data_IF_087071459172
#
_entry.id   IF_087071459172
#
_cell.length_a   1.000
_cell.length_b   1.000
_cell.length_c   1.000
_cell.angle_alpha   90.00
_cell.angle_beta   90.00
_cell.angle_gamma   90.00
#
_symmetry.space_group_name_H-M   'P 1'
#
loop_
_entity.id
_entity.type
_entity.pdbx_description
1 polymer ?
#
# COMPACT_ATOMS: atom_id res chain seq x y z
N UNK A 1 6.03 9.16 14.38
CA UNK A 1 7.44 9.62 15.07
C UNK A 1 7.73 9.50 15.90
N UNK A 2 9.41 9.16 16.30
CA UNK A 2 9.98 8.70 17.10
C UNK A 2 10.86 8.95 17.78
N UNK A 3 11.66 9.27 18.98
CA UNK A 3 12.71 9.91 19.39
C UNK A 3 13.58 8.99 20.38
N UNK A 4 15.06 9.49 20.72
CA UNK A 4 15.91 9.33 21.54
C UNK A 4 16.92 10.14 22.08
N UNK A 5 17.62 9.90 23.06
CA UNK A 5 18.49 10.61 23.61
C UNK A 5 19.69 9.86 23.24
N UNK A 6 20.74 10.61 22.93
CA UNK A 6 22.51 10.42 22.45
C UNK A 6 22.77 9.37 23.48
N UNK A 7 23.03 7.94 22.70
CA UNK A 7 23.79 7.15 23.70
C UNK A 7 22.38 5.79 23.29
N UNK A 8 21.09 6.21 23.71
CA UNK A 8 20.01 5.34 23.56
C UNK A 8 20.21 4.45 22.24
N UNK A 9 19.92 2.99 22.43
CA UNK A 9 19.75 2.18 21.84
C UNK A 9 18.44 1.91 20.78
N UNK A 10 17.69 2.78 21.58
CA UNK A 10 16.08 2.32 21.13
C UNK A 10 15.35 3.24 20.99
N UNK A 11 14.52 4.10 20.15
CA UNK A 11 13.61 5.06 19.55
C UNK A 11 12.43 4.37 20.55
N UNK A 12 11.83 5.70 21.37
CA UNK A 12 10.61 5.89 22.25
C UNK A 12 9.50 6.47 21.16
N UNK A 13 8.34 6.26 21.49
CA UNK A 13 7.19 6.55 20.51
C UNK A 13 7.14 8.52 21.07
N UNK A 14 6.90 9.65 20.05
CA UNK A 14 7.08 10.82 20.19
C UNK A 14 5.73 11.29 19.80
N UNK A 15 5.59 11.50 18.77
CA UNK A 15 3.74 11.84 18.04
C UNK A 15 3.28 11.07 16.55
N UNK A 16 1.78 11.34 16.59
CA UNK A 16 1.76 10.58 14.97
C UNK A 16 0.80 12.02 14.47
N UNK A 17 0.28 11.74 13.87
CA UNK A 17 -0.91 12.53 13.12
C UNK A 17 -1.31 12.29 11.63
N UNK A 18 -2.64 12.36 11.13
CA UNK A 18 -2.93 12.36 10.13
C UNK A 18 -3.09 13.49 8.96
N UNK A 19 -2.93 13.87 8.18
CA UNK A 19 -3.01 15.19 7.22
C UNK A 19 -3.02 15.19 6.10
N UNK A 20 -3.75 15.75 5.33
CA UNK A 20 -4.36 15.70 4.33
C UNK A 20 -3.52 17.17 3.41
N UNK A 21 -2.84 18.13 4.04
CA UNK A 21 -2.01 18.88 3.91
C UNK A 21 -0.62 19.21 4.05
N UNK A 22 0.44 18.87 3.45
CA UNK A 22 1.49 18.91 3.74
C UNK A 22 2.17 20.09 4.61
N UNK A 23 1.80 21.34 4.14
CA UNK A 23 1.92 22.65 4.95
C UNK A 23 1.74 23.15 6.10
N UNK A 24 0.79 22.11 6.67
CA UNK A 24 0.36 21.62 7.99
C UNK A 24 1.21 20.81 8.83
N UNK A 25 1.98 20.36 8.47
CA UNK A 25 3.37 19.03 9.15
C UNK A 25 3.76 19.99 9.72
N UNK A 26 3.95 20.77 11.19
CA UNK A 26 4.71 21.41 11.90
C UNK A 26 4.21 20.94 13.40
N UNK A 27 5.37 20.13 13.69
CA UNK A 27 5.86 20.00 15.08
C UNK A 27 7.14 20.73 15.86
N UNK A 28 6.56 20.99 17.33
CA UNK A 28 8.08 21.36 17.67
C UNK A 28 8.58 20.39 18.29
N UNK A 29 10.27 20.43 18.53
CA UNK A 29 10.97 19.29 18.80
C UNK A 29 11.87 19.69 19.68
N UNK A 30 11.98 19.12 21.17
CA UNK A 30 13.13 18.72 21.64
C UNK A 30 14.55 19.25 21.62
N UNK A 31 15.14 20.08 21.98
CA UNK A 31 16.90 20.04 21.47
C UNK A 31 17.55 18.89 22.00
N UNK A 32 18.64 18.57 21.96
CA UNK A 32 19.47 17.35 22.48
C UNK A 32 19.22 15.71 22.12
N UNK A 33 17.66 16.01 21.37
CA UNK A 33 17.43 14.35 20.86
C UNK A 33 17.64 14.25 19.44
N UNK A 34 17.37 13.06 18.94
CA UNK A 34 17.46 12.19 18.03
C UNK A 34 16.57 11.59 17.47
N UNK A 35 15.65 12.29 16.01
CA UNK A 35 14.04 12.06 16.03
C UNK A 35 14.47 10.83 14.83
N UNK A 36 13.25 10.20 14.78
CA UNK A 36 12.86 8.78 13.62
C UNK A 36 11.42 9.58 13.16
N UNK A 37 11.22 9.91 12.22
CA UNK A 37 9.95 9.78 10.90
C UNK A 37 10.04 8.97 10.16
N UNK A 38 8.78 8.39 10.31
CA UNK A 38 8.15 7.24 9.11
C UNK A 38 7.02 7.68 8.78
N UNK A 39 6.82 7.83 7.60
CA UNK A 39 6.06 8.66 7.02
C UNK A 39 4.90 7.94 5.21
N UNK A 40 3.76 7.71 5.54
CA UNK A 40 3.37 6.79 4.60
C UNK A 40 2.01 7.74 3.94
N UNK A 41 2.41 7.79 2.71
CA UNK A 41 1.11 9.03 2.01
C UNK A 41 0.34 7.71 0.92
N UNK A 42 -0.48 8.37 0.99
CA UNK A 42 -1.52 7.25 -0.27
C UNK A 42 -2.22 8.63 -1.23
N UNK A 43 -1.92 8.29 -2.74
CA UNK A 43 -2.42 9.01 -3.34
C UNK A 43 -2.95 8.26 -4.28
N UNK A 44 -4.29 9.08 -4.85
CA UNK A 44 -5.78 8.52 -5.65
C UNK A 44 -6.07 7.55 -4.93
N UNK A 45 -6.77 6.99 -5.61
CA UNK A 45 -8.05 5.72 -4.82
C UNK A 45 -8.39 5.96 -3.32
N UNK A 46 -8.36 7.36 -2.86
CA UNK A 46 -9.15 7.67 -1.24
C UNK A 46 -10.54 7.03 -1.02
N UNK A 47 -10.79 6.93 -2.13
CA UNK A 47 -12.44 6.68 -1.94
C UNK A 47 -12.01 4.81 -1.45
N UNK A 48 -11.26 4.22 -1.50
CA UNK A 48 -11.01 3.00 -1.15
C UNK A 48 -10.71 2.70 0.38
N UNK A 49 -10.18 3.88 0.91
CA UNK A 49 -9.81 3.83 2.58
C UNK A 49 -11.21 3.81 2.62
N UNK A 50 -10.97 2.54 4.19
CA UNK A 50 -12.33 2.62 5.05
C UNK A 50 -12.36 3.90 6.03
N UNK A 51 -13.00 4.73 6.33
CA UNK A 51 -13.05 5.55 7.31
C UNK A 51 -14.79 5.59 7.70
N UNK A 52 -14.74 6.20 9.05
CA UNK A 52 -16.48 6.59 9.61
C UNK A 52 -15.85 8.04 10.03
N UNK A 53 -16.80 8.55 9.70
CA UNK A 53 -16.71 10.45 9.69
C UNK A 53 -15.54 10.83 9.12
N UNK A 54 -14.93 11.29 10.48
CA UNK A 54 -13.11 11.72 10.44
C UNK A 54 -12.61 10.60 10.71
N UNK A 55 -12.61 9.40 11.03
CA UNK A 55 -11.58 8.23 11.54
C UNK A 55 -11.15 7.41 10.16
N UNK A 56 -10.01 7.55 9.96
CA UNK A 56 -9.62 6.61 8.89
C UNK A 56 -8.64 5.53 9.80
N UNK A 57 -9.28 4.20 9.07
CA UNK A 57 -8.59 3.09 9.25
C UNK A 57 -7.55 2.94 8.55
N UNK A 58 -7.18 1.22 7.70
CA UNK A 58 -6.24 0.72 7.01
C UNK A 58 -5.98 1.96 5.73
N UNK A 59 -4.71 1.94 5.79
CA UNK A 59 -3.41 1.79 6.64
C UNK A 59 -2.87 2.81 7.58
N UNK A 60 -4.00 3.89 7.64
CA UNK A 60 -3.63 4.82 9.05
C UNK A 60 -3.98 4.45 10.50
N UNK A 61 -4.23 3.70 11.09
CA UNK A 61 -5.04 3.25 11.81
C UNK A 61 -3.88 2.91 13.48
N UNK A 62 -3.93 3.09 14.20
CA UNK A 62 -3.90 2.79 15.69
C UNK A 62 -4.22 1.50 16.01
N UNK A 63 -2.86 0.73 16.90
CA UNK A 63 -2.99 -0.17 17.71
C UNK A 63 -2.56 -0.20 19.14
N UNK A 64 -3.85 -0.57 19.82
CA UNK A 64 -3.36 -0.69 20.96
C UNK A 64 -3.09 -1.96 21.15
N UNK A 65 -2.34 -2.98 22.55
CA UNK A 65 -1.80 -3.81 22.78
C UNK A 65 -3.13 -5.23 22.07
N UNK A 66 -2.67 -6.22 22.37
CA UNK A 66 -3.81 -7.78 21.85
C UNK A 66 -5.06 -7.63 21.80
N UNK A 67 -5.58 -6.91 23.17
CA UNK A 67 -7.29 -6.76 23.75
C UNK A 67 -7.78 -5.40 23.17
N UNK A 68 -7.56 -4.68 23.14
CA UNK A 68 -8.30 -3.55 22.55
C UNK A 68 -8.47 -3.03 20.90
N UNK A 69 -7.84 -4.01 19.97
CA UNK A 69 -7.99 -4.07 18.61
C UNK A 69 -7.39 -2.70 17.94
N UNK A 70 -8.08 -2.76 16.83
CA UNK A 70 -7.69 -1.29 15.68
C UNK A 70 -8.63 -0.24 16.18
N UNK A 71 -7.90 0.84 15.98
CA UNK A 71 -8.27 2.54 16.36
C UNK A 71 -8.26 3.25 15.05
N UNK A 72 -9.38 3.88 14.47
CA UNK A 72 -8.85 5.04 13.55
C UNK A 72 -8.02 6.09 13.86
N UNK A 73 -7.53 6.70 12.75
CA UNK A 73 -6.98 8.28 12.90
C UNK A 73 -7.51 9.08 12.35
N UNK A 74 -7.74 10.34 13.36
CA UNK A 74 -8.48 11.23 12.86
C UNK A 74 -7.78 12.12 12.29
N UNK A 75 -8.21 13.20 10.61
CA UNK A 75 -7.71 13.58 10.28
C UNK A 75 -8.16 14.94 10.52
N UNK A 76 -6.93 15.42 11.72
CA UNK A 76 -7.32 17.02 12.49
C UNK A 76 -6.12 17.50 12.01
N UNK A 77 -5.25 17.19 10.73
CA UNK A 77 -3.83 18.43 10.25
C UNK A 77 -2.95 18.83 11.35
N UNK A 78 -3.01 17.47 12.60
CA UNK A 78 -1.83 18.18 13.53
C UNK A 78 -1.13 16.97 14.28
N UNK A 79 0.08 17.17 14.80
CA UNK A 79 0.33 16.16 15.76
C UNK A 79 -0.32 16.21 17.03
N UNK A 80 -0.36 14.58 17.16
CA UNK A 80 -0.15 14.40 18.68
C UNK A 80 0.61 13.54 19.17
N UNK A 81 1.00 14.05 20.17
CA UNK A 81 2.21 14.41 20.90
C UNK A 81 1.75 12.69 22.12
N UNK A 82 2.60 12.07 21.71
CA UNK A 82 2.44 10.45 22.65
C UNK A 82 3.43 9.40 22.86
N UNK A 83 3.82 9.81 24.31
CA UNK A 83 5.12 9.09 24.25
C UNK A 83 4.25 7.78 24.94
N UNK A 84 3.50 7.30 25.24
CA UNK A 84 3.03 5.96 25.35
C UNK A 84 3.39 5.04 24.73
N UNK A 85 4.10 3.84 25.03
CA UNK A 85 4.37 2.89 24.26
C UNK A 85 3.78 1.68 23.69
N UNK A 86 1.82 1.80 23.78
CA UNK A 86 0.95 0.70 23.82
C UNK A 86 0.44 1.84 22.34
N UNK A 87 0.99 2.90 22.02
CA UNK A 87 0.51 3.19 20.21
C UNK A 87 1.58 2.71 19.26
N UNK A 88 1.19 1.64 18.45
CA UNK A 88 1.75 1.27 17.65
C UNK A 88 1.12 1.92 16.22
N UNK A 89 1.50 2.31 15.21
CA UNK A 89 1.28 2.46 13.99
C UNK A 89 1.11 1.42 13.43
N UNK A 90 0.64 0.90 12.47
CA UNK A 90 0.51 -0.08 11.80
C UNK A 90 0.37 0.11 10.26
N UNK A 91 0.75 -0.87 10.14
CA UNK A 91 0.92 -0.98 8.10
C UNK A 91 2.05 -0.36 7.45
N UNK A 92 3.05 -0.15 8.24
CA UNK A 92 4.20 0.47 7.62
C UNK A 92 5.33 -1.30 7.22
N UNK A 93 5.19 -1.94 7.79
CA UNK A 93 6.09 -2.76 7.96
C UNK A 93 6.09 -4.16 7.43
N UNK A 94 4.63 -4.48 7.50
CA UNK A 94 3.74 -5.51 6.17
C UNK A 94 2.70 -4.49 6.16
N UNK A 95 2.04 -5.02 4.70
CA UNK A 95 1.06 -4.13 4.44
C UNK A 95 -0.62 -4.59 5.00
N UNK A 96 -0.62 -4.38 6.21
CA UNK A 96 -1.22 -4.51 6.81
C UNK A 96 -2.56 -3.43 6.46
N UNK A 97 -3.26 -4.04 5.86
CA UNK A 97 -4.11 -3.35 4.68
C UNK A 97 -5.48 -4.04 4.86
N UNK A 98 -5.80 -4.37 6.57
CA UNK A 98 -7.21 -4.73 6.63
C UNK A 98 -8.12 -3.66 6.27
N UNK A 99 -8.66 -3.61 5.24
CA UNK A 99 -10.09 -3.86 4.86
C UNK A 99 -10.52 -5.15 4.89
N UNK A 100 -10.49 -5.63 6.26
CA UNK A 100 -11.22 -6.88 6.30
C UNK A 100 -12.65 -7.31 5.85
N UNK A 101 -12.54 -7.78 4.30
CA UNK A 101 -13.40 -8.17 4.02
C UNK A 101 -13.94 -9.47 5.02
N UNK A 102 -15.16 -9.86 5.44
CA UNK A 102 -15.62 -10.97 5.74
C UNK A 102 -15.26 -12.20 5.23
N UNK A 103 -14.67 -12.11 4.31
CA UNK A 103 -14.82 -13.26 2.87
C UNK A 103 -13.76 -13.60 2.39
N UNK A 104 -12.39 -13.41 2.79
CA UNK A 104 -11.13 -13.58 2.76
C UNK A 104 -9.93 -12.66 2.52
N UNK A 105 -8.89 -12.94 3.44
CA UNK A 105 -7.49 -12.00 3.25
C UNK A 105 -6.76 -11.21 2.20
N UNK A 106 -7.53 -10.50 1.32
CA UNK A 106 -6.72 -9.40 0.37
C UNK A 106 -5.37 -9.12 0.96
N UNK A 107 -4.23 -9.30 0.59
CA UNK A 107 -3.27 -9.08 1.53
C UNK A 107 -2.63 -8.07 0.69
N UNK A 108 -3.24 -7.71 -1.01
CA UNK A 108 -3.12 -6.21 -1.43
C UNK A 108 -3.88 -5.41 -1.74
N UNK A 109 -4.31 -4.17 -1.02
CA UNK A 109 -4.47 -3.11 -1.29
C UNK A 109 -4.88 -2.32 -2.42
N UNK A 110 -5.97 -2.19 -2.45
CA UNK A 110 -6.14 -0.95 -3.96
C UNK A 110 -5.86 0.52 -3.69
N UNK A 111 -4.76 0.45 -3.06
CA UNK A 111 -4.02 1.70 -3.21
C UNK A 111 -3.00 2.03 -3.66
N UNK A 112 -2.70 3.21 -4.02
CA UNK A 112 -1.38 3.97 -4.46
C UNK A 112 -0.69 4.48 -3.24
N UNK A 113 0.25 3.84 -2.60
CA UNK A 113 0.85 4.01 -1.71
C UNK A 113 2.41 4.29 -1.43
N UNK A 114 2.80 5.52 -0.92
CA UNK A 114 4.42 5.62 -0.98
C UNK A 114 4.66 5.75 0.51
N UNK A 115 6.21 5.30 0.68
CA UNK A 115 6.53 5.26 2.32
C UNK A 115 7.43 6.11 2.29
N UNK A 116 8.39 6.43 3.54
CA UNK A 116 9.52 6.74 3.51
C UNK A 116 10.08 6.58 5.01
N UNK A 117 11.02 7.48 5.38
CA UNK A 117 11.90 6.80 6.63
C UNK A 117 12.77 8.16 6.85
N UNK A 118 12.77 8.72 7.73
CA UNK A 118 13.97 10.06 7.94
C UNK A 118 14.72 9.55 9.52
N UNK A 119 15.75 8.90 9.53
CA UNK A 119 16.59 8.69 10.92
C UNK A 119 17.54 9.58 11.39
N UNK A 120 17.97 9.28 12.58
CA UNK A 120 19.20 9.90 13.82
C UNK A 120 18.84 11.83 12.97
N UNK A 121 17.55 12.34 12.84
CA UNK A 121 17.47 13.60 12.26
C UNK A 121 17.84 14.15 13.58
N UNK A 122 18.54 15.73 13.87
CA UNK A 122 18.69 16.37 14.85
C UNK A 122 18.00 17.51 14.18
N UNK A 123 17.47 17.81 15.55
CA UNK A 123 16.67 19.70 15.05
C UNK A 123 17.84 20.33 15.48
N UNK A 124 17.53 21.32 14.34
CA UNK A 124 17.84 23.00 14.57
C UNK A 124 16.89 23.80 14.54
N UNK A 125 16.97 25.23 14.92
CA UNK A 125 16.34 26.14 15.18
C UNK A 125 15.49 26.50 13.69
N UNK A 126 14.12 26.13 13.39
CA UNK A 126 13.55 26.56 12.55
C UNK A 126 13.89 26.03 11.48
N UNK A 127 14.70 24.28 11.34
CA UNK A 127 14.65 23.49 10.57
C UNK A 127 13.85 22.57 9.64
N UNK A 128 13.80 22.02 8.62
CA UNK A 128 12.99 21.26 7.47
C UNK A 128 13.97 19.91 7.86
N UNK A 129 12.55 19.19 8.54
CA UNK A 129 12.98 17.36 7.44
C UNK A 129 12.15 17.04 6.51
N UNK A 130 13.46 16.59 5.08
CA UNK A 130 12.92 15.89 3.89
C UNK A 130 12.98 14.63 4.06
N UNK A 131 11.85 14.06 3.81
CA UNK A 131 11.34 12.55 3.49
C UNK A 131 11.30 12.27 2.36
N UNK A 132 11.80 11.65 1.80
CA UNK A 132 11.48 10.70 0.52
C UNK A 132 11.17 9.82 0.49
N UNK A 133 9.55 9.81 -0.04
CA UNK A 133 8.57 8.71 -0.24
C UNK A 133 8.83 8.15 -1.50
N UNK A 134 8.98 6.85 -1.35
CA UNK A 134 8.90 5.84 -2.69
C UNK A 134 7.66 5.00 -3.07
N UNK A 135 7.76 5.23 -3.77
CA UNK A 135 5.78 4.40 -4.02
C UNK A 135 5.95 3.31 -4.05
N UNK A 136 5.06 2.46 -3.20
CA UNK A 136 5.22 1.43 -2.84
C UNK A 136 4.35 -0.02 -3.43
N UNK A 137 3.83 0.60 -4.30
CA UNK A 137 2.63 0.44 -5.24
C UNK A 137 3.16 -0.39 -6.64
N UNK A 138 2.66 -1.47 -7.55
CA UNK A 138 2.16 -1.86 -8.76
C UNK A 138 0.42 -1.54 -9.32
N UNK A 139 1.08 -1.69 -10.57
CA UNK A 139 -0.14 -1.82 -10.81
C UNK A 139 -1.06 -3.18 -11.75
N UNK A 140 -2.17 -3.42 -12.40
CA UNK A 140 -2.58 -4.34 -12.58
C UNK A 140 -3.07 -4.13 -13.93
N UNK A 141 -3.35 -4.44 -15.25
CA UNK A 141 -4.05 -3.87 -16.21
C UNK A 141 -4.80 -5.30 -16.74
N UNK A 142 -5.85 -5.76 -16.79
CA UNK A 142 -6.22 -6.56 -17.50
C UNK A 142 -6.95 -6.17 -19.13
N UNK A 143 -6.50 -6.70 -20.43
CA UNK A 143 -7.10 -6.09 -21.76
C UNK A 143 -7.51 -7.65 -22.39
N UNK A 144 -9.14 -8.27 -21.55
CA UNK A 144 -9.56 -9.68 -22.05
C UNK A 144 -10.42 -9.63 -23.10
N UNK A 145 -9.44 -10.19 -24.20
CA UNK A 145 -10.60 -10.84 -25.04
C UNK A 145 -11.56 -11.89 -24.95
N UNK A 146 -13.06 -11.49 -25.50
CA UNK A 146 -14.02 -12.26 -25.36
C UNK A 146 -13.70 -14.00 -25.60
N UNK A 147 -14.43 -15.33 -24.93
CA UNK A 147 -13.85 -16.17 -25.70
C UNK A 147 -15.10 -16.58 -26.97
N UNK A 148 -14.35 -17.39 -28.13
CA UNK A 148 -15.33 -17.79 -29.06
C UNK A 148 -16.48 -18.64 -28.47
N UNK A 149 -16.64 -19.13 -27.86
CA UNK A 149 -17.89 -19.69 -26.88
C UNK A 149 -17.79 -19.73 -25.61
N UNK A 150 -18.69 -19.39 -24.47
CA UNK A 150 -18.82 -20.29 -23.39
C UNK A 150 -18.72 -19.04 -22.64
N UNK A 151 -18.11 -19.19 -21.50
CA UNK A 151 -17.31 -17.86 -20.88
C UNK A 151 -16.19 -18.14 -19.97
N UNK A 152 -15.48 -17.07 -19.89
CA UNK A 152 -13.81 -16.97 -19.63
C UNK A 152 -13.88 -16.22 -18.37
N UNK A 153 -13.06 -16.87 -17.41
CA UNK A 153 -12.83 -15.75 -16.66
C UNK A 153 -11.89 -16.01 -15.81
N UNK A 154 -11.23 -14.68 -15.23
CA UNK A 154 -9.76 -14.63 -14.14
C UNK A 154 -10.71 -14.84 -12.91
N UNK A 155 -10.25 -15.88 -12.07
CA UNK A 155 -11.13 -16.44 -10.67
C UNK A 155 -9.69 -15.62 -9.49
N UNK A 156 -8.32 -15.45 -9.20
CA UNK A 156 -7.53 -15.64 -8.94
C UNK A 156 -6.57 -15.09 -9.29
N UNK A 157 -5.89 -14.05 -8.31
CA UNK A 157 -4.51 -13.92 -8.44
C UNK A 157 -3.65 -14.02 -6.99
N UNK A 158 -2.75 -15.19 -7.10
CA UNK A 158 -2.19 -15.21 -5.76
C UNK A 158 -0.49 -15.62 -5.80
N UNK A 159 -0.14 -15.41 -4.21
CA UNK A 159 1.61 -15.55 -4.09
C UNK A 159 1.46 -15.98 -2.76
N UNK A 160 2.54 -16.15 -2.71
CA UNK A 160 2.78 -17.02 -1.27
C UNK A 160 2.66 -16.30 -0.16
N UNK A 161 2.16 -14.56 -0.55
CA UNK A 161 1.72 -13.97 0.96
C UNK A 161 0.14 -13.62 0.88
N UNK A 162 -0.66 -14.03 0.02
CA UNK A 162 -2.11 -13.52 -0.62
C UNK A 162 -2.41 -13.38 -1.76
N UNK A 163 -3.78 -13.27 -1.46
CA UNK A 163 -4.64 -13.35 -2.91
C UNK A 163 -4.78 -12.18 -3.22
N UNK A 164 -5.39 -11.37 -4.79
CA UNK A 164 -6.26 -10.47 -4.95
C UNK A 164 -7.30 -11.25 -6.03
N UNK A 165 -8.46 -11.06 -5.22
CA UNK A 165 -9.61 -11.59 -6.18
C UNK A 165 -10.10 -10.56 -7.28
N UNK A 166 -10.29 -11.37 -8.35
CA UNK A 166 -10.64 -10.88 -9.60
C UNK A 166 -11.47 -11.60 -9.83
N UNK A 167 -12.87 -10.75 -10.38
CA UNK A 167 -13.86 -11.30 -10.65
C UNK A 167 -14.11 -10.51 -11.65
N UNK A 168 -13.61 -10.61 -12.66
CA UNK A 168 -13.26 -10.70 -14.54
C UNK A 168 -14.37 -11.59 -14.75
N UNK A 169 -15.20 -11.56 -15.94
CA UNK A 169 -16.01 -12.73 -16.25
C UNK A 169 -16.60 -12.01 -17.80
N UNK A 170 -16.23 -13.14 -18.86
CA UNK A 170 -16.77 -12.58 -19.90
C UNK A 170 -17.36 -13.85 -20.63
N UNK A 171 -18.69 -13.20 -21.38
CA UNK A 171 -19.34 -14.54 -22.51
C UNK A 171 -18.46 -14.08 -23.94
N UNK A 172 -18.97 -15.04 -24.80
CA UNK A 172 -18.53 -15.11 -26.22
C UNK A 172 -18.78 -13.56 -26.94
N UNK A 173 -20.36 -13.06 -26.61
CA UNK A 173 -21.34 -12.06 -26.70
C UNK A 173 -20.44 -10.65 -26.09
N UNK A 174 -19.64 -10.86 -24.88
CA UNK A 174 -19.19 -9.51 -24.45
C UNK A 174 -18.15 -8.86 -25.58
N UNK A 175 -17.96 -7.37 -25.07
CA UNK A 175 -16.76 -6.60 -25.36
C UNK A 175 -15.52 -7.08 -25.01
N UNK A 176 -14.31 -6.35 -25.50
CA UNK A 176 -13.43 -6.76 -24.96
C UNK A 176 -13.39 -5.60 -23.72
N UNK A 177 -13.30 -6.53 -22.21
CA UNK A 177 -12.76 -5.99 -20.88
C UNK A 177 -11.02 -5.57 -21.07
N UNK A 178 -11.32 -3.92 -20.73
CA UNK A 178 -10.39 -3.36 -19.83
C UNK A 178 -10.90 -2.91 -18.32
N UNK A 179 -9.84 -3.67 -17.96
CA UNK A 179 -9.52 -3.26 -15.88
C UNK A 179 -8.07 -2.42 -15.37
N UNK A 180 -8.27 -1.98 -14.59
CA UNK A 180 -7.03 -1.13 -14.37
C UNK A 180 -7.26 -1.35 -12.82
N UNK A 181 -5.95 -1.48 -12.25
CA UNK A 181 -6.45 -1.46 -10.44
C UNK A 181 -4.63 -1.23 -9.91
N UNK A 182 -4.68 -0.23 -9.10
CA UNK A 182 -3.47 -0.13 -8.17
C UNK A 182 -3.66 -0.75 -7.13
N UNK A 183 -2.10 -1.41 -6.51
CA UNK A 183 -2.01 -2.34 -5.47
C UNK A 183 -0.93 -1.87 -4.71
N UNK A 184 -1.01 -1.73 -3.32
CA UNK A 184 0.05 -1.90 -2.40
C UNK A 184 0.87 -3.36 -2.32
N UNK A 185 2.08 -3.35 -2.47
CA UNK A 185 2.58 -4.62 -1.92
C UNK A 185 2.70 -5.05 -0.07
N UNK A 186 2.60 -5.71 0.06
CA UNK A 186 2.59 -6.77 1.70
C UNK A 186 3.46 -6.27 2.37
N UNK A 187 4.77 -6.82 1.60
CA UNK A 187 6.03 -5.86 2.57
C UNK A 187 6.27 -4.36 2.27
N UNK A 188 5.63 -3.41 2.55
CA UNK A 188 5.85 -2.44 2.20
C UNK A 188 7.43 -1.63 2.48
N UNK A 189 7.79 -2.01 4.12
CA UNK A 189 8.76 -1.70 4.48
C UNK A 189 10.05 -2.22 3.44
N UNK A 190 10.04 -3.70 3.37
CA UNK A 190 10.90 -4.46 2.34
C UNK A 190 10.88 -3.74 0.92
N UNK A 191 9.77 -3.51 0.30
CA UNK A 191 9.76 -2.73 -0.76
C UNK A 191 10.49 -1.27 -1.27
N UNK A 192 10.27 -0.54 0.12
CA UNK A 192 10.76 0.81 -0.14
C UNK A 192 12.46 0.57 0.55
N UNK A 193 13.00 -0.05 0.99
CA UNK A 193 14.71 -0.77 1.41
C UNK A 193 15.01 -1.25 -0.09
N UNK A 194 14.34 -1.45 -0.91
CA UNK A 194 14.73 -2.13 -1.90
C UNK A 194 15.42 -1.31 -3.08
N UNK A 195 15.96 -1.51 -3.71
CA UNK A 195 16.55 -0.77 -4.74
C UNK A 195 15.42 -1.23 -5.93
N UNK A 196 15.27 -2.56 -6.01
CA UNK A 196 14.04 -2.95 -7.37
C UNK A 196 13.26 -3.83 -6.15
N UNK A 197 12.19 -4.07 -6.62
CA UNK A 197 11.09 -4.98 -6.08
C UNK A 197 9.86 -5.35 -6.67
N UNK A 198 10.11 -6.92 -6.71
CA UNK A 198 8.92 -7.64 -7.57
C UNK A 198 8.67 -8.84 -6.54
N UNK A 199 7.57 -9.13 -7.28
CA UNK A 199 6.49 -10.32 -6.56
C UNK A 199 6.23 -11.00 -7.89
N UNK A 200 6.14 -12.41 -7.45
CA UNK A 200 5.68 -13.24 -8.75
C UNK A 200 4.17 -13.31 -8.66
N UNK A 201 2.98 -13.78 -9.03
CA UNK A 201 1.68 -13.66 -9.18
C UNK A 201 1.15 -15.17 -10.02
N UNK A 202 0.47 -15.62 -9.59
CA UNK A 202 -0.28 -16.93 -10.62
C UNK A 202 -1.40 -16.66 -10.77
N UNK A 203 -1.66 -16.24 -12.39
CA UNK A 203 -3.14 -15.81 -12.39
C UNK A 203 -3.63 -17.10 -13.22
N UNK A 204 -5.32 -17.35 -12.77
CA UNK A 204 -6.18 -18.81 -13.06
C UNK A 204 -7.05 -18.29 -13.75
N UNK A 205 -6.90 -18.71 -14.91
CA UNK A 205 -7.82 -18.62 -16.22
C UNK A 205 -8.78 -19.65 -16.45
N UNK A 206 -10.17 -19.74 -16.40
CA UNK A 206 -11.01 -21.00 -16.46
C UNK A 206 -12.06 -20.32 -17.56
N UNK A 207 -11.99 -21.31 -18.32
CA UNK A 207 -12.96 -21.58 -19.42
C UNK A 207 -13.80 -22.54 -20.03
N UNK A 208 -15.17 -21.99 -19.14
CA UNK A 208 -16.52 -22.85 -19.41
C UNK A 208 -16.63 -22.67 -21.01
N UNK A 209 -16.87 -23.46 -21.92
CA UNK A 209 -17.38 -23.88 -23.16
C UNK A 209 -18.96 -24.46 -23.20
N UNK A 210 -19.44 -23.65 -23.74
CA UNK A 210 -20.51 -24.10 -24.50
C UNK A 210 -21.48 -25.69 -24.49
N UNK A 211 -20.10 -26.45 -25.26
CA UNK A 211 -20.26 -27.65 -24.95
C UNK A 211 -20.21 -28.40 -23.84
N UNK A 212 -19.80 -27.36 -22.43
CA UNK A 212 -20.14 -27.73 -21.15
C UNK A 212 -18.41 -28.59 -20.71
N UNK A 213 -17.83 -28.36 -21.80
CA UNK A 213 -16.40 -28.82 -21.52
C UNK A 213 -15.76 -27.42 -20.34
N UNK A 214 -14.72 -28.38 -19.53
CA UNK A 214 -13.97 -26.63 -18.96
C UNK A 214 -11.99 -27.28 -19.23
N UNK A 215 -11.88 -25.46 -18.92
CA UNK A 215 -10.52 -25.95 -19.31
C UNK A 215 -9.80 -25.17 -18.56
N UNK A 216 -9.21 -25.25 -17.85
CA UNK A 216 -8.34 -24.13 -16.78
C UNK A 216 -6.50 -24.04 -17.64
N UNK A 217 -6.20 -22.88 -17.10
CA UNK A 217 -4.98 -22.35 -17.23
C UNK A 217 -4.04 -21.66 -15.98
N UNK A 218 -2.92 -21.97 -16.07
CA UNK A 218 -2.37 -20.96 -14.63
C UNK A 218 -0.94 -20.80 -15.15
N UNK A 219 -0.63 -19.39 -15.49
CA UNK A 219 0.30 -18.27 -15.85
C UNK A 219 0.98 -17.82 -14.47
N UNK A 220 2.40 -17.70 -14.17
CA UNK A 220 3.16 -16.69 -13.27
C UNK A 220 3.07 -15.02 -14.24
N UNK A 221 3.16 -14.39 -13.51
CA UNK A 221 3.27 -12.98 -13.82
C UNK A 221 4.23 -12.45 -12.91
N UNK A 222 4.80 -11.42 -13.61
CA UNK A 222 5.81 -10.82 -12.71
C UNK A 222 5.07 -9.58 -12.55
N UNK A 223 4.79 -8.55 -11.10
CA UNK A 223 4.54 -7.74 -11.25
C UNK A 223 5.90 -7.09 -10.09
N UNK A 224 6.14 -5.30 -10.74
CA UNK A 224 7.13 -4.68 -10.12
C UNK A 224 6.97 -3.43 -9.37
N UNK A 225 7.64 -2.80 -8.52
CA UNK A 225 7.68 -1.60 -7.83
C UNK A 225 7.18 -0.63 -9.04
N UNK A 226 6.12 0.22 -9.42
CA UNK A 226 6.00 1.66 -9.58
C UNK A 226 6.10 1.10 -11.25
N UNK A 227 5.33 0.14 -11.74
CA UNK A 227 5.07 -0.47 -13.02
C UNK A 227 3.61 -1.14 -12.94
N UNK A 228 3.05 -0.52 -14.17
CA UNK A 228 1.66 -1.62 -14.56
C UNK A 228 2.33 -2.49 -15.92
N UNK A 229 1.63 -3.20 -15.29
CA UNK A 229 1.86 -4.46 -15.99
C UNK A 229 0.17 -5.07 -16.36
N UNK A 230 0.42 -4.91 -17.98
CA UNK A 230 -0.61 -5.02 -18.68
C UNK A 230 -0.25 -6.61 -19.14
N UNK A 231 -1.60 -7.01 -18.55
CA UNK A 231 -1.67 -8.89 -18.74
C UNK A 231 -3.08 -8.89 -19.97
N UNK A 232 -2.70 -9.41 -20.99
CA UNK A 232 -3.38 -9.58 -22.41
C UNK A 232 -3.87 -11.01 -22.33
N UNK A 233 -5.21 -11.48 -21.97
CA UNK A 233 -5.57 -12.53 -22.34
C UNK A 233 -6.27 -12.81 -23.52
N UNK A 234 -6.35 -13.70 -24.24
CA UNK A 234 -6.79 -13.98 -25.43
C UNK A 234 -7.06 -15.88 -25.39
N UNK A 235 -8.28 -16.28 -25.95
CA UNK A 235 -8.47 -17.95 -26.17
C UNK A 235 -8.69 -17.61 -27.59
N UNK A 236 -8.02 -18.46 -28.36
CA UNK A 236 -8.22 -19.17 -29.31
C UNK A 236 -8.52 -20.31 -29.38
N UNK A 237 -9.65 -20.33 -30.35
CA UNK A 237 -10.53 -21.74 -30.17
C UNK A 237 -9.92 -23.11 -30.36
N UNK A 238 -8.69 -23.43 -30.16
CA UNK A 238 -8.61 -24.62 -30.07
C UNK A 238 -8.77 -25.41 -28.67
N UNK A 239 -8.49 -26.91 -28.65
CA UNK A 239 -8.87 -27.91 -27.71
C UNK A 239 -8.03 -28.36 -26.69
N UNK A 240 -6.59 -27.26 -26.81
CA UNK A 240 -5.74 -27.66 -26.03
C UNK A 240 -5.36 -26.33 -25.16
N UNK A 241 -4.73 -27.17 -24.12
CA UNK A 241 -4.17 -25.39 -23.14
C UNK A 241 -3.61 -24.29 -23.91
N UNK A 242 -2.98 -24.82 -24.95
CA UNK A 242 -2.12 -23.78 -26.19
C UNK A 242 -3.53 -22.57 -26.36
N UNK A 243 -4.49 -22.99 -26.67
CA UNK A 243 -5.38 -21.92 -27.04
C UNK A 243 -5.81 -20.74 -25.86
N UNK A 244 -5.21 -20.72 -25.07
CA UNK A 244 -5.05 -19.74 -23.52
C UNK A 244 -3.72 -18.84 -23.71
N UNK A 245 -4.02 -17.73 -24.60
CA UNK A 245 -2.32 -16.89 -24.85
C UNK A 245 -2.52 -16.00 -23.71
N UNK A 246 -1.43 -15.35 -22.93
CA UNK A 246 -1.05 -14.46 -21.66
C UNK A 246 0.16 -14.08 -22.17
N UNK A 247 -0.18 -12.95 -22.51
CA UNK A 247 1.52 -11.62 -22.83
C UNK A 247 1.10 -10.57 -21.63
N UNK A 248 2.48 -10.28 -21.10
CA UNK A 248 2.83 -9.48 -20.67
C UNK A 248 3.73 -8.21 -21.04
N UNK A 249 2.88 -7.17 -21.03
CA UNK A 249 3.33 -5.82 -21.24
C UNK A 249 3.51 -4.60 -19.84
N UNK A 250 5.04 -4.35 -19.44
CA UNK A 250 5.64 -3.67 -18.58
C UNK A 250 5.31 -1.69 -19.02
N UNK A 251 4.93 -0.74 -17.94
CA UNK A 251 4.58 0.50 -18.74
C UNK A 251 5.41 0.98 -17.46
N UNK A 252 6.25 2.20 -17.16
CA UNK A 252 6.33 2.86 -15.80
C UNK A 252 5.24 4.15 -15.09
N UNK A 253 5.07 3.98 -14.20
CA UNK A 253 3.49 4.56 -13.68
C UNK A 253 4.15 5.95 -13.54
N UNK A 254 5.21 6.49 -14.10
CA UNK A 254 5.11 7.86 -13.46
C UNK A 254 5.82 8.26 -12.26
N UNK A 255 6.38 9.37 -11.82
CA UNK A 255 6.84 9.57 -10.58
C UNK A 255 6.87 8.19 -9.52
N UNK A 256 8.31 7.67 -9.15
CA UNK A 256 8.88 7.13 -8.13
C UNK A 256 8.33 7.29 -6.50
N UNK A 257 9.21 8.84 -7.39
CA UNK A 257 9.12 9.51 -5.75
C UNK A 257 8.58 10.66 -5.21
N UNK A 258 8.22 10.76 -4.24
CA UNK A 258 7.59 12.48 -4.04
C UNK A 258 8.20 12.72 -2.52
N UNK A 259 8.92 14.25 -2.62
CA UNK A 259 9.13 14.59 -1.75
C UNK A 259 8.55 15.39 -0.50
N UNK A 260 8.97 15.17 0.40
CA UNK A 260 7.56 15.39 1.54
C UNK A 260 8.78 16.12 2.54
N UNK A 261 8.47 17.91 2.38
CA UNK A 261 9.04 18.93 3.24
C UNK A 261 8.37 19.04 4.02
N UNK A 262 9.03 19.43 5.57
CA UNK A 262 7.95 19.45 6.93
C UNK A 262 8.82 20.97 7.63
N UNK A 263 8.09 21.76 8.11
CA UNK A 263 9.26 22.72 9.22
C UNK A 263 8.83 21.84 10.76
N UNK A 264 10.04 21.75 10.89
CA UNK A 264 10.21 21.60 12.68
C UNK A 264 10.34 23.03 13.19
N UNK A 265 9.71 23.09 14.37
CA UNK A 265 10.32 24.82 15.77
C UNK A 265 10.70 23.85 16.57
N UNK A 266 11.91 24.78 17.31
CA UNK A 266 12.05 24.66 18.48
C UNK A 266 11.12 24.93 19.04
N UNK A 267 10.96 24.20 20.38
CA UNK A 267 10.16 24.64 21.13
C UNK A 267 11.41 25.16 22.54
N UNK A 268 10.66 26.08 23.08
CA UNK A 268 11.78 26.01 24.59
C UNK A 268 11.59 25.16 25.52
N UNK A 269 12.55 25.05 25.97
CA UNK A 269 13.29 23.55 27.04
C UNK A 269 11.69 23.43 28.00
N UNK A 270 11.07 25.13 28.51
CA UNK A 270 9.88 24.74 29.14
C UNK A 270 8.89 24.56 28.81
N UNK A 271 8.71 24.12 27.30
CA UNK A 271 6.96 23.84 27.05
C UNK A 271 6.66 22.84 26.85
N UNK A 272 7.58 22.21 26.95
CA UNK A 272 7.11 19.88 26.54
C UNK A 272 7.93 19.15 27.99
N UNK A 273 7.39 18.75 28.69
CA UNK A 273 7.49 18.47 29.75
C UNK A 273 7.45 16.68 29.31
N UNK A 274 8.36 15.72 29.10
CA UNK A 274 8.36 14.76 28.48
C UNK A 274 8.08 13.53 29.49
N UNK A 275 8.03 13.80 30.61
CA UNK A 275 7.15 13.27 31.98
C UNK A 275 5.96 13.15 32.28
N UNK A 276 5.07 14.10 31.66
CA UNK A 276 3.78 14.09 32.18
C UNK A 276 2.78 13.56 31.04
#
# INVERSE_FOLDING_TARGET
MYYKKDGDTWYQNYAYGLFDNIQDMTISLISGYKYKFECSMVQNDTDTLYHNNSMYYAPFHKYYSSYSGYEGIELSNKFNISTTNSIRLTGLQKGETCISNSNGSEHYPKIDRFYGELTDYIPTKNGVANIDLKRTAFGLKFIVTPPVDGTLSVSYIWTNNGSINSNIKLSADDNILESSSMYTFYEVYKCWQAEKYNEDFTIQLTWKRANGATQTFEKVITVKRNVMTTVNVNVNGGTTDSSLGVKEDDTPMGNENVDMNFNGGDLDDNEVNPNV
#
